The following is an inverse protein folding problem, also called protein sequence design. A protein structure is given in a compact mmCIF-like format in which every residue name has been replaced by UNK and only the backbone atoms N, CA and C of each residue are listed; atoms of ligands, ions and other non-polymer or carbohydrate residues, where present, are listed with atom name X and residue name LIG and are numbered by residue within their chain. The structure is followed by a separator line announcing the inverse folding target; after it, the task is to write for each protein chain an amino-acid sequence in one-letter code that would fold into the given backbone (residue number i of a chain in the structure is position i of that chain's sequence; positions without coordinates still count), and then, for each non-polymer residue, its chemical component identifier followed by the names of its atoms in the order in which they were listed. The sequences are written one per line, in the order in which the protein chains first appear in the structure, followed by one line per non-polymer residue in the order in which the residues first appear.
data_IF_446934672457
#
_entry.id   IF_446934672457
#
_cell.length_a   1.000
_cell.length_b   1.000
_cell.length_c   1.000
_cell.angle_alpha   90.00
_cell.angle_beta   90.00
_cell.angle_gamma   90.00
#
_symmetry.space_group_name_H-M   'P 1'
#
loop_
_entity.id
_entity.type
_entity.pdbx_description
1 polymer ?
#
# COMPACT_ATOMS: atom_id res chain seq x y z
N UNK A 1 -2.24 11.68 10.19
CA UNK A 1 -1.49 12.96 9.96
C UNK A 1 -1.00 13.78 10.33
N UNK A 2 0.41 12.97 11.32
CA UNK A 2 1.73 13.06 11.99
C UNK A 2 1.17 14.56 13.55
N UNK A 3 0.22 14.10 14.03
CA UNK A 3 -0.79 14.24 15.13
C UNK A 3 -0.28 13.51 16.44
N UNK A 4 0.58 12.68 16.24
CA UNK A 4 1.31 11.76 17.41
C UNK A 4 -0.47 10.32 17.26
N UNK A 5 -0.94 10.83 16.58
CA UNK A 5 -2.54 9.45 17.41
C UNK A 5 -2.74 8.65 16.02
N UNK A 6 -2.75 7.32 16.07
CA UNK A 6 -3.32 6.72 15.61
C UNK A 6 -4.41 6.65 15.08
N UNK A 7 -4.23 6.87 13.07
CA UNK A 7 -5.21 6.91 12.06
C UNK A 7 -5.96 5.27 11.27
N UNK A 8 -7.03 5.68 10.90
CA UNK A 8 -7.40 3.99 10.45
C UNK A 8 -7.28 4.46 8.66
N UNK A 9 -6.85 3.61 8.34
CA UNK A 9 -7.30 3.45 6.57
C UNK A 9 -8.19 2.08 6.46
N UNK A 10 -8.85 2.30 5.52
CA UNK A 10 -9.84 1.16 4.93
C UNK A 10 -9.57 1.14 3.68
N UNK A 11 -9.46 0.27 2.75
CA UNK A 11 -9.58 -0.48 1.89
C UNK A 11 -11.22 -0.48 1.37
N UNK A 12 -11.74 0.27 -0.20
CA UNK A 12 -12.35 -0.33 -0.47
C UNK A 12 -12.40 -0.87 -2.53
N UNK A 13 -12.03 -1.97 -2.50
CA UNK A 13 -11.17 -2.30 -3.73
C UNK A 13 -12.04 -2.76 -4.94
N UNK A 14 -13.93 -2.70 -4.73
CA UNK A 14 -14.53 -3.00 -5.63
C UNK A 14 -15.32 -1.37 -5.97
N UNK A 15 -14.88 -0.32 -5.53
CA UNK A 15 -14.33 1.26 -6.30
C UNK A 15 -13.45 1.54 -6.52
N UNK A 16 -12.25 0.76 -6.02
CA UNK A 16 -11.16 1.26 -6.58
C UNK A 16 -10.74 2.27 -5.37
N UNK A 17 -10.84 2.33 -4.32
CA UNK A 17 -10.47 3.77 -3.64
C UNK A 17 -9.71 3.20 -2.48
N UNK A 18 -9.52 4.15 -1.22
CA UNK A 18 -8.79 3.81 0.09
C UNK A 18 -9.21 4.89 0.92
N UNK A 19 -10.14 4.88 1.97
CA UNK A 19 -10.15 6.30 2.97
C UNK A 19 -9.27 6.13 3.97
N UNK A 20 -8.89 7.42 4.57
CA UNK A 20 -7.75 7.49 5.98
C UNK A 20 -9.20 8.56 6.05
N UNK A 21 -9.17 7.89 7.45
CA UNK A 21 -9.74 8.66 8.80
C UNK A 21 -8.47 9.40 9.92
N UNK A 22 -8.79 10.07 9.88
CA UNK A 22 -8.00 11.02 11.27
C UNK A 22 -7.77 10.53 12.47
N UNK A 23 -6.90 9.87 13.84
CA UNK A 23 -7.49 9.49 14.60
C UNK A 23 -8.19 10.34 15.59
N UNK A 24 -8.09 11.68 15.70
CA UNK A 24 -8.78 12.56 16.55
C UNK A 24 -10.52 12.46 16.41
N UNK A 25 -10.82 11.64 17.44
CA UNK A 25 -12.19 12.53 17.67
C UNK A 25 -12.81 10.66 16.92
N UNK A 26 -12.34 9.74 16.37
CA UNK A 26 -12.84 8.82 16.11
C UNK A 26 -13.54 7.95 17.06
N UNK A 27 -14.74 7.72 17.57
CA UNK A 27 -15.22 6.98 18.34
C UNK A 27 -16.40 6.79 17.63
N UNK A 28 -16.98 5.15 18.08
CA UNK A 28 -18.30 4.42 17.28
C UNK A 28 -18.17 3.72 16.08
N UNK A 29 -18.79 4.49 15.38
CA UNK A 29 -19.41 3.77 13.60
C UNK A 29 -18.59 4.91 12.87
N UNK A 30 -17.82 4.82 11.99
CA UNK A 30 -17.68 6.14 11.00
C UNK A 30 -17.88 5.32 9.78
N UNK A 31 -18.83 6.66 8.89
CA UNK A 31 -19.16 6.55 7.54
C UNK A 31 -18.23 6.45 6.19
N UNK A 32 -18.40 6.37 5.11
CA UNK A 32 -17.33 6.35 4.15
C UNK A 32 -17.12 7.95 3.41
N UNK A 33 -18.43 7.85 3.92
CA UNK A 33 -18.61 9.60 3.66
C UNK A 33 -17.85 11.08 4.36
N UNK A 34 -17.53 10.32 6.09
CA UNK A 34 -16.97 10.98 6.95
C UNK A 34 -14.66 10.84 6.33
N UNK A 35 -14.52 9.86 5.71
CA UNK A 35 -13.15 10.13 5.66
C UNK A 35 -12.75 11.51 5.59
N UNK A 36 -11.58 11.53 5.84
CA UNK A 36 -10.86 12.55 5.68
C UNK A 36 -9.95 12.99 4.41
N UNK A 37 -9.35 11.75 4.04
CA UNK A 37 -8.75 11.29 2.85
C UNK A 37 -9.47 10.23 2.02
N UNK A 38 -10.23 10.43 0.43
CA UNK A 38 -10.04 9.35 -0.33
C UNK A 38 -9.13 9.60 -1.43
N UNK A 39 -8.50 7.74 -1.20
CA UNK A 39 -7.70 7.58 -2.44
C UNK A 39 -8.17 7.00 -3.24
N UNK A 40 -7.95 7.83 -4.56
CA UNK A 40 -8.62 6.82 -6.15
C UNK A 40 -7.54 6.45 -6.74
N UNK A 41 -7.53 4.75 -6.58
CA UNK A 41 -6.67 4.10 -7.75
C UNK A 41 -7.33 4.50 -9.52
N UNK A 42 -6.60 3.27 -10.12
CA UNK A 42 -7.13 3.51 -11.49
C UNK A 42 -8.28 2.62 -11.65
N UNK A 43 -9.17 2.55 -12.48
CA UNK A 43 -10.55 1.67 -12.67
C UNK A 43 -10.42 0.61 -13.02
N UNK A 44 -11.30 -0.16 -12.35
CA UNK A 44 -11.09 -2.06 -12.32
C UNK A 44 -9.94 -2.37 -11.99
N UNK A 45 -8.97 -2.26 -11.44
CA UNK A 45 -7.49 -2.12 -10.91
C UNK A 45 -7.81 -3.23 -9.46
N UNK A 46 -9.09 -2.93 -8.56
CA UNK A 46 -9.08 -3.59 -7.46
C UNK A 46 -8.08 -3.20 -6.54
N UNK A 47 -7.42 -1.32 -6.40
CA UNK A 47 -6.99 -0.35 -5.98
C UNK A 47 -7.77 -0.41 -4.27
N UNK A 48 -6.63 -0.63 -3.70
CA UNK A 48 -7.03 -0.95 -2.35
C UNK A 48 -7.16 -2.26 -1.59
N UNK A 49 -6.87 -3.36 -2.27
CA UNK A 49 -7.13 -4.56 -1.84
C UNK A 49 -6.79 -5.14 -0.82
N UNK A 50 -5.02 -4.28 0.01
CA UNK A 50 -4.40 -4.27 0.33
C UNK A 50 -4.11 -3.04 0.64
N UNK A 51 -4.30 -2.85 1.71
CA UNK A 51 -3.19 -1.62 2.73
C UNK A 51 -2.44 -1.61 3.77
N UNK A 52 -1.38 -1.05 3.88
CA UNK A 52 0.09 -1.29 4.58
C UNK A 52 0.68 0.26 4.70
N UNK A 53 0.52 0.25 6.42
CA UNK A 53 1.23 1.52 6.93
C UNK A 53 2.60 1.26 7.11
N UNK A 54 3.63 1.47 6.75
CA UNK A 54 4.85 1.38 6.70
C UNK A 54 5.95 2.76 7.64
N UNK A 55 6.57 2.58 8.41
CA UNK A 55 7.01 3.87 9.06
C UNK A 55 8.52 4.29 8.12
N UNK A 56 7.83 5.37 7.73
CA UNK A 56 9.33 6.04 7.47
C UNK A 56 10.05 5.63 6.40
N UNK A 57 9.47 4.77 4.97
CA UNK A 57 10.02 4.31 4.07
C UNK A 57 10.81 5.20 3.33
N UNK A 58 10.54 6.54 3.45
CA UNK A 58 11.12 7.55 2.40
C UNK A 58 11.68 8.46 3.48
N UNK A 59 11.67 7.85 4.93
CA UNK A 59 12.93 9.25 5.38
C UNK A 59 12.48 10.65 6.00
N UNK A 60 11.12 10.48 5.60
CA UNK A 60 10.52 12.46 6.03
C UNK A 60 9.76 12.29 7.47
N UNK A 61 10.08 10.93 8.24
CA UNK A 61 9.44 11.31 9.64
C UNK A 61 7.90 11.23 9.94
N UNK A 62 7.09 10.56 8.57
CA UNK A 62 5.77 10.12 8.95
C UNK A 62 5.80 8.80 8.19
N UNK A 63 4.54 7.70 8.57
CA UNK A 63 4.33 6.94 7.86
C UNK A 63 4.10 6.73 6.50
N UNK A 64 4.30 6.04 5.83
CA UNK A 64 4.15 5.73 4.64
C UNK A 64 3.03 4.74 4.43
N UNK A 65 1.96 5.35 3.40
CA UNK A 65 0.54 4.01 2.99
C UNK A 65 1.28 3.20 1.57
N UNK A 66 0.70 2.25 1.52
CA UNK A 66 0.98 1.37 0.62
C UNK A 66 -0.28 1.29 0.13
N UNK A 67 -0.96 0.67 -1.10
CA UNK A 67 -1.76 0.47 -1.53
C UNK A 67 -1.93 -0.69 -2.95
N UNK A 68 -2.24 -1.54 -3.12
CA UNK A 68 -1.79 -2.59 -4.09
C UNK A 68 -2.73 -2.35 -5.29
N UNK A 69 -2.98 -2.44 -6.20
CA UNK A 69 -4.34 -2.44 -7.56
C UNK A 69 -3.75 -3.77 -7.97
N UNK A 70 -4.45 -4.95 -7.31
CA UNK A 70 -4.34 -6.03 -7.87
C UNK A 70 -3.85 -6.29 -9.64
N UNK A 71 -5.46 -6.07 -10.38
CA UNK A 71 -5.30 -6.23 -11.46
C UNK A 71 -4.93 -5.16 -12.68
N UNK A 72 -4.21 -4.24 -12.15
CA UNK A 72 -3.49 -2.80 -12.59
C UNK A 72 -2.58 -3.59 -14.21
N UNK A 73 -2.48 -2.67 -14.74
CA UNK A 73 -1.43 -3.23 -16.01
C UNK A 73 -1.49 -5.22 -16.15
N UNK A 74 -1.97 -5.73 -15.79
CA UNK A 74 -2.00 -7.75 -16.46
C UNK A 74 -1.74 -8.19 -15.19
N UNK A 75 -0.36 -7.96 -14.56
CA UNK A 75 0.19 -8.04 -13.00
C UNK A 75 0.23 -7.70 -11.71
N UNK A 76 -0.47 -6.59 -11.80
CA UNK A 76 -0.78 -5.56 -10.80
C UNK A 76 0.11 -4.97 -10.20
N UNK A 77 0.02 -3.69 -9.62
CA UNK A 77 1.08 -2.68 -9.09
C UNK A 77 0.35 -2.20 -7.88
N UNK A 78 1.88 -1.60 -7.30
CA UNK A 78 1.52 -0.92 -6.11
C UNK A 78 1.71 0.18 -5.93
N UNK A 79 1.21 1.39 -5.18
CA UNK A 79 1.24 2.12 -4.96
C UNK A 79 1.99 2.96 -3.36
N UNK A 80 2.87 3.79 -3.33
CA UNK A 80 3.76 4.13 -2.41
C UNK A 80 3.08 5.86 -2.10
N UNK A 81 2.32 6.13 -1.17
CA UNK A 81 1.70 7.31 -0.64
C UNK A 81 2.74 7.81 0.36
N UNK A 82 3.31 9.39 0.59
CA UNK A 82 4.65 9.46 1.09
C UNK A 82 3.21 10.34 2.33
N UNK A 83 3.67 9.90 3.86
CA UNK A 83 2.53 10.25 5.17
C UNK A 83 3.06 11.66 4.65
N UNK A 84 4.11 12.51 4.25
CA UNK A 84 3.58 13.91 4.20
C UNK A 84 2.54 14.48 3.09
N UNK A 85 1.93 13.82 2.31
CA UNK A 85 0.96 13.16 1.94
C UNK A 85 -0.32 13.99 2.15
N UNK A 86 -0.65 13.37 3.52
CA UNK A 86 -1.48 13.84 4.62
C UNK A 86 -1.06 14.46 5.69
N UNK A 87 -1.79 16.00 4.98
CA UNK A 87 -1.84 16.88 5.51
C UNK A 87 -3.00 17.71 5.58
N UNK A 88 -3.33 17.98 6.76
CA UNK A 88 -4.54 18.70 7.24
C UNK A 88 -5.04 20.01 5.92
N UNK A 89 -6.39 19.52 5.21
CA UNK A 89 -6.71 19.60 4.24
C UNK A 89 -6.63 19.44 2.62
N UNK A 90 -6.18 18.49 2.87
CA UNK A 90 -5.83 17.15 1.40
C UNK A 90 -7.22 16.11 1.90
N UNK A 91 -7.73 16.23 0.76
CA UNK A 91 -8.95 15.69 0.80
C UNK A 91 -9.12 14.36 -0.40
N UNK A 92 -8.15 14.89 -1.08
CA UNK A 92 -8.60 13.23 -2.32
C UNK A 92 -6.88 13.52 -2.78
N UNK A 93 -6.28 12.69 -3.13
CA UNK A 93 -5.26 12.16 -3.70
C UNK A 93 -5.69 11.01 -4.67
N UNK A 94 -5.14 11.29 -6.17
CA UNK A 94 -5.31 10.44 -7.24
C UNK A 94 -4.24 9.38 -7.02
N UNK A 95 -3.86 8.37 -7.83
CA UNK A 95 -3.33 7.07 -8.10
C UNK A 95 -2.24 7.99 -9.02
N UNK A 96 -2.42 8.77 -9.78
CA UNK A 96 -1.18 9.84 -10.30
C UNK A 96 -0.32 10.73 -9.57
N UNK A 97 -0.31 10.38 -8.26
CA UNK A 97 0.29 11.09 -7.43
C UNK A 97 0.90 10.51 -6.12
N UNK A 98 0.55 8.85 -6.47
CA UNK A 98 1.61 8.21 -6.02
C UNK A 98 3.23 9.23 -5.84
N UNK A 99 3.60 8.47 -4.87
CA UNK A 99 5.61 9.21 -5.13
C UNK A 99 6.24 7.44 -5.62
N UNK A 100 5.71 6.73 -5.35
CA UNK A 100 6.19 5.42 -6.60
C UNK A 100 5.17 4.30 -6.74
N UNK A 101 5.62 4.36 -7.89
CA UNK A 101 4.77 3.07 -8.71
C UNK A 101 5.97 1.97 -8.94
N UNK A 102 5.12 0.64 -8.59
CA UNK A 102 6.18 -0.86 -8.32
C UNK A 102 5.09 -1.75 -8.71
N UNK A 103 5.91 -2.03 -10.16
CA UNK A 103 5.19 -2.66 -10.76
C UNK A 103 5.57 -4.08 -10.71
N UNK A 104 4.51 -5.48 -10.61
CA UNK A 104 5.08 -6.55 -10.68
C UNK A 104 5.28 -7.15 -11.93
N UNK A 105 6.89 -7.31 -12.20
CA UNK A 105 7.07 -8.11 -13.31
C UNK A 105 6.54 -9.35 -13.76
N UNK A 106 5.24 -9.35 -14.53
CA UNK A 106 4.62 -10.68 -15.11
C UNK A 106 4.70 -11.86 -14.42
N UNK A 107 3.94 -11.72 -13.48
CA UNK A 107 3.85 -13.16 -12.72
C UNK A 107 1.97 -13.00 -12.55
N UNK A 108 1.04 -13.72 -13.02
CA UNK A 108 -0.19 -14.40 -13.11
C UNK A 108 -0.76 -14.29 -11.39
N UNK A 109 -0.10 -13.63 -10.70
CA UNK A 109 -1.16 -13.26 -9.09
C UNK A 109 -1.04 -12.11 -8.64
N UNK A 110 -1.68 -11.24 -7.97
CA UNK A 110 -1.44 -9.88 -8.26
C UNK A 110 -0.38 -9.95 -6.65
N UNK A 111 0.48 -8.70 -6.47
CA UNK A 111 1.47 -8.49 -5.08
C UNK A 111 0.19 -8.88 -3.69
N UNK A 112 0.75 -9.90 -3.16
CA UNK A 112 0.49 -9.99 -2.14
C UNK A 112 1.48 -9.21 -0.81
N UNK A 113 1.33 -8.41 -0.58
CA UNK A 113 2.45 -6.78 -0.04
C UNK A 113 2.72 -7.13 1.30
N UNK A 114 1.47 -8.19 1.90
CA UNK A 114 1.87 -8.45 3.38
C UNK A 114 1.80 -9.84 4.27
N UNK A 115 2.45 -10.33 3.85
CA UNK A 115 2.86 -12.13 4.37
C UNK A 115 4.80 -11.79 4.92
N UNK A 116 4.72 -10.94 5.42
CA UNK A 116 5.98 -11.16 6.53
C UNK A 116 5.77 -9.75 7.28
N UNK A 117 5.00 -10.81 8.62
CA UNK A 117 4.81 -9.69 9.87
C UNK A 117 6.38 -9.63 10.50
N UNK A 118 7.51 -8.95 10.21
CA UNK A 118 8.92 -8.46 11.42
C UNK A 118 8.76 -6.72 11.25
N UNK A 119 9.35 -6.47 12.09
CA UNK A 119 9.24 -4.96 12.17
C UNK A 119 10.14 -4.68 10.92
N UNK A 120 10.14 -3.23 10.59
CA UNK A 120 10.59 -2.96 9.56
C UNK A 120 12.01 -3.31 9.02
N UNK A 121 12.56 -3.74 8.38
CA UNK A 121 14.15 -4.48 7.82
C UNK A 121 14.93 -2.92 6.95
N UNK A 122 15.70 -2.36 7.81
CA UNK A 122 16.70 -1.64 6.58
C UNK A 122 17.66 -2.74 6.37
N UNK A 123 17.69 -3.47 5.26
CA UNK A 123 17.96 -4.83 4.39
C UNK A 123 19.56 -3.97 3.81
N UNK A 124 19.55 -2.97 3.57
CA UNK A 124 20.56 -2.40 2.55
C UNK A 124 21.32 -1.00 3.38
N UNK A 125 20.83 -0.76 4.77
CA UNK A 125 22.08 -0.37 6.05
C UNK A 125 22.04 1.14 5.88
N UNK A 126 20.76 1.82 4.96
CA UNK A 126 20.58 3.32 5.15
C UNK A 126 20.37 4.24 5.67
N UNK A 127 19.50 3.08 7.25
CA UNK A 127 18.58 3.85 8.20
C UNK A 127 17.09 4.27 8.13
N UNK A 128 16.40 3.30 7.09
CA UNK A 128 15.26 3.60 6.57
C UNK A 128 14.77 1.87 6.56
N UNK A 129 13.44 1.78 6.96
CA UNK A 129 12.74 1.05 6.29
C UNK A 129 12.76 -0.02 4.90
N UNK A 130 12.86 -0.47 4.33
CA UNK A 130 13.00 -1.44 3.08
C UNK A 130 11.30 -1.61 2.90
N UNK A 131 10.79 -1.96 1.86
CA UNK A 131 9.67 -2.63 1.49
C UNK A 131 9.72 -3.73 0.32
N UNK A 132 9.43 -4.72 1.07
CA UNK A 132 9.08 -6.28 0.10
C UNK A 132 7.64 -6.29 -0.56
N UNK A 133 7.29 -6.51 -1.64
CA UNK A 133 6.35 -7.09 -2.30
C UNK A 133 6.77 -8.65 -3.24
N UNK A 134 5.94 -9.38 -2.53
CA UNK A 134 5.68 -10.77 -3.27
C UNK A 134 4.82 -11.16 -3.72
N UNK A 135 4.54 -11.92 -4.78
CA UNK A 135 3.42 -12.36 -5.71
C UNK A 135 3.11 -14.06 -5.38
N UNK A 136 1.83 -14.18 -5.03
CA UNK A 136 1.77 -15.55 -4.63
C UNK A 136 0.92 -15.98 -5.34
N UNK A 137 1.71 -17.10 -6.45
CA UNK A 137 1.01 -18.00 -7.64
C UNK A 137 0.24 -18.93 -6.90
N UNK A 138 -1.41 -18.95 -6.63
CA UNK A 138 -2.20 -19.99 -6.29
C UNK A 138 -1.79 -20.73 -7.45
N UNK A 139 -1.57 -21.98 -7.20
CA UNK A 139 -1.15 -22.97 -7.80
C UNK A 139 -2.82 -24.32 -7.44
N UNK A 140 -3.18 -24.76 -8.30
CA UNK A 140 -4.17 -25.34 -8.43
C UNK A 140 -3.53 -26.71 -7.81
N UNK A 141 -3.99 -27.60 -6.35
CA UNK A 141 -3.77 -29.38 -6.38
C UNK A 141 -4.41 -30.21 -7.71
N UNK A 142 -3.90 -30.85 -7.94
CA UNK A 142 -1.96 -31.63 -7.76
C UNK A 142 -1.39 -31.12 -9.08
N UNK A 143 -0.48 -29.74 -8.90
CA UNK A 143 0.37 -29.62 -10.11
C UNK A 143 1.54 -29.65 -9.59
N UNK A 144 2.71 -29.87 -10.34
CA UNK A 144 4.20 -29.78 -10.24
C UNK A 144 4.92 -28.83 -9.55
N UNK A 145 6.15 -29.11 -8.76
CA UNK A 145 6.56 -28.35 -8.00
C UNK A 145 6.65 -27.35 -8.56
N UNK A 146 6.38 -26.36 -7.11
CA UNK A 146 6.29 -24.73 -7.31
C UNK A 146 6.81 -24.26 -8.15
N UNK A 147 6.41 -23.12 -8.93
CA UNK A 147 7.23 -22.26 -10.14
C UNK A 147 7.57 -21.05 -8.66
N UNK A 148 8.97 -20.45 -8.82
CA UNK A 148 9.53 -19.38 -7.57
C UNK A 148 8.58 -18.37 -7.36
N UNK A 149 8.38 -18.20 -6.14
CA UNK A 149 7.75 -17.09 -5.80
C UNK A 149 8.74 -15.63 -5.85
N UNK A 150 8.58 -14.56 -6.57
CA UNK A 150 9.14 -13.38 -6.69
C UNK A 150 9.35 -12.16 -5.81
N UNK A 151 9.76 -11.85 -4.90
CA UNK A 151 9.85 -10.65 -3.69
C UNK A 151 10.93 -9.76 -4.62
N UNK A 152 10.33 -8.49 -4.85
CA UNK A 152 11.08 -7.29 -5.24
C UNK A 152 11.15 -6.47 -4.08
N UNK A 153 11.93 -6.04 -4.05
CA UNK A 153 12.72 -4.87 -2.77
C UNK A 153 12.87 -3.67 -3.54
N UNK A 154 11.78 -2.81 -3.22
CA UNK A 154 11.89 -1.23 -3.78
C UNK A 154 13.34 -0.81 -2.38
N UNK A 155 14.20 -0.04 -2.97
CA UNK A 155 15.18 0.51 -2.02
C UNK A 155 14.68 1.85 -1.97
N UNK A 156 15.20 2.39 -1.03
CA UNK A 156 15.26 3.53 -0.63
C UNK A 156 15.96 4.48 -1.42
N UNK A 157 15.83 5.53 -2.39
CA UNK A 157 16.83 5.95 -3.07
C UNK A 157 17.32 7.29 -2.20
N UNK A 158 18.17 7.56 -1.58
CA UNK A 158 18.86 8.65 -1.52
C UNK A 158 20.06 8.51 -2.29
#
# INVERSE_FOLDING_TARGET
DGDGKDDLVVGAPSADQVAVFYGEGLVGSVSWSSADVVLTGPIGSGFGTNVAIRRDVTGLLRDDLVVDAPTESGAGQAYVFEGLQFVIGTTAIANTQASYIINADSVESPPDILSLLGPPSDFDGDGFPDIAVYTRTAVPDPAPPPRLNTAYFVRSTR
#
